data_IF_678193176520
#
_entry.id   IF_678193176520
#
_cell.length_a   1.000
_cell.length_b   1.000
_cell.length_c   1.000
_cell.angle_alpha   90.00
_cell.angle_beta   90.00
_cell.angle_gamma   90.00
#
_symmetry.space_group_name_H-M   'P 1'
#
loop_
_entity.id
_entity.type
_entity.pdbx_description
1 polymer ?
#
# COMPACT_ATOMS: atom_id res chain seq x y z
N UNK A 1 0.73 10.28 -24.80
CA UNK A 1 0.78 11.46 -24.83
C UNK A 1 0.50 11.37 -22.93
N UNK A 2 0.48 11.91 -22.42
CA UNK A 2 0.62 11.08 -21.02
C UNK A 2 0.96 12.36 -19.51
N UNK A 3 -0.55 12.87 -19.10
CA UNK A 3 -0.51 13.68 -17.81
C UNK A 3 -0.36 13.26 -17.14
N UNK A 4 0.66 13.38 -16.31
CA UNK A 4 0.68 12.41 -14.81
C UNK A 4 0.01 13.60 -13.74
N UNK A 5 -0.68 12.77 -13.21
CA UNK A 5 -1.58 13.50 -12.02
C UNK A 5 -1.30 13.07 -10.90
N UNK A 6 -0.75 14.05 -9.68
CA UNK A 6 -0.56 14.09 -8.53
C UNK A 6 -1.76 14.24 -7.78
N UNK A 7 -2.32 12.99 -7.51
CA UNK A 7 -3.56 13.20 -6.90
C UNK A 7 -3.20 11.96 -5.68
N UNK A 8 -3.85 12.39 -3.99
CA UNK A 8 -3.42 12.31 -2.81
C UNK A 8 -4.10 10.70 -2.57
N UNK A 9 -5.31 10.78 -3.35
CA UNK A 9 -6.08 9.41 -3.61
C UNK A 9 -5.50 8.93 -4.82
N UNK A 10 -5.52 7.70 -5.42
CA UNK A 10 -5.10 6.95 -6.27
C UNK A 10 -6.59 6.54 -7.33
N UNK A 11 -7.62 7.45 -7.31
CA UNK A 11 -8.44 7.97 -8.20
C UNK A 11 -7.74 8.50 -9.47
N UNK A 12 -7.34 7.51 -10.70
CA UNK A 12 -7.02 7.93 -11.86
C UNK A 12 -8.24 8.95 -12.34
N UNK A 13 -8.24 10.38 -12.16
CA UNK A 13 -8.98 11.22 -12.32
C UNK A 13 -9.20 10.89 -14.25
N UNK A 14 -10.28 10.99 -14.85
CA UNK A 14 -10.54 11.04 -16.91
C UNK A 14 -9.91 12.59 -16.58
N UNK A 15 -8.73 12.67 -17.44
CA UNK A 15 -8.33 13.51 -17.80
C UNK A 15 -8.30 14.24 -19.36
N UNK A 16 -9.51 14.65 -20.34
CA UNK A 16 -9.33 15.07 -21.32
C UNK A 16 -8.48 15.54 -21.87
N UNK A 17 -7.69 14.72 -22.94
CA UNK A 17 -6.65 15.18 -23.48
C UNK A 17 -7.25 15.91 -25.05
N UNK A 18 -7.17 17.40 -24.40
CA UNK A 18 -6.78 18.31 -25.74
C UNK A 18 -5.96 18.46 -26.80
N UNK A 19 -6.26 17.98 -28.06
CA UNK A 19 -5.09 17.98 -29.18
C UNK A 19 -4.65 19.66 -29.21
N UNK A 20 -3.88 19.82 -29.57
CA UNK A 20 -2.82 21.36 -29.71
C UNK A 20 -2.83 22.02 -28.18
N UNK A 21 -2.60 21.25 -27.14
CA UNK A 21 -2.05 22.25 -26.20
C UNK A 21 -0.75 21.72 -25.71
N UNK A 22 0.01 22.13 -25.10
CA UNK A 22 1.54 21.78 -24.29
C UNK A 22 1.14 21.55 -23.19
N UNK A 23 1.49 19.71 -23.29
CA UNK A 23 1.92 19.46 -21.74
C UNK A 23 2.13 20.30 -20.29
N UNK A 24 1.68 19.86 -19.49
CA UNK A 24 1.48 20.34 -18.34
C UNK A 24 1.34 20.15 -17.16
N UNK A 25 1.86 20.19 -15.82
CA UNK A 25 1.18 19.99 -14.40
C UNK A 25 0.32 20.27 -14.54
N UNK A 26 -1.08 19.58 -13.64
CA UNK A 26 -2.15 20.11 -12.78
C UNK A 26 -2.26 19.32 -11.68
N UNK A 27 -2.46 20.53 -11.03
CA UNK A 27 -2.75 20.40 -9.28
C UNK A 27 -4.38 20.73 -9.28
N UNK A 28 -4.89 19.34 -9.18
CA UNK A 28 -6.40 18.71 -8.74
C UNK A 28 -7.31 19.59 -7.87
N UNK A 29 -6.61 20.13 -6.68
CA UNK A 29 -6.79 20.51 -5.86
C UNK A 29 -6.87 22.31 -5.69
N UNK A 30 -6.17 22.60 -7.07
CA UNK A 30 -5.83 23.97 -7.14
C UNK A 30 -7.04 24.79 -7.86
N UNK A 31 -7.92 25.58 -7.41
CA UNK A 31 -9.32 26.41 -7.95
C UNK A 31 -8.71 26.96 -9.72
N UNK A 32 -7.07 27.06 -10.04
CA UNK A 32 -6.62 27.87 -10.99
C UNK A 32 -5.91 27.00 -11.97
N UNK A 33 -5.84 25.43 -11.72
CA UNK A 33 -5.34 24.34 -12.30
C UNK A 33 -3.89 23.99 -12.43
N UNK A 34 -3.33 25.25 -12.06
CA UNK A 34 -1.77 25.43 -12.45
C UNK A 34 -0.82 24.86 -10.85
N UNK A 35 0.12 23.80 -11.48
CA UNK A 35 0.59 23.12 -10.84
C UNK A 35 1.74 24.01 -10.22
N UNK A 36 2.39 24.33 -9.12
CA UNK A 36 3.34 24.99 -8.71
C UNK A 36 3.94 23.98 -7.43
N UNK A 37 4.67 23.50 -7.15
CA UNK A 37 5.80 22.76 -5.94
C UNK A 37 4.68 23.37 -4.56
N UNK A 38 4.96 25.25 -4.28
CA UNK A 38 4.35 25.69 -2.71
C UNK A 38 2.83 25.09 -3.28
N UNK A 39 2.30 25.18 -4.45
CA UNK A 39 0.51 24.88 -3.77
C UNK A 39 0.29 23.07 -3.65
N UNK A 40 1.09 22.43 -4.48
CA UNK A 40 0.90 21.16 -4.02
C UNK A 40 1.91 20.97 -2.67
N UNK A 41 2.70 21.31 -2.14
CA UNK A 41 2.91 20.87 -0.84
C UNK A 41 2.51 21.60 0.08
N UNK A 42 1.41 23.19 0.26
CA UNK A 42 0.84 23.09 0.84
C UNK A 42 -0.93 22.15 1.07
N UNK A 43 -0.96 21.50 -0.19
CA UNK A 43 -2.00 20.35 0.10
C UNK A 43 -2.04 19.58 0.54
N UNK A 44 -0.27 18.61 0.17
CA UNK A 44 -0.31 17.37 0.99
C UNK A 44 0.09 17.89 2.29
N UNK A 45 0.96 18.94 2.41
CA UNK A 45 1.05 19.03 4.41
C UNK A 45 -0.14 19.03 5.33
N UNK A 46 -1.36 19.93 4.34
CA UNK A 46 -2.71 19.51 5.10
C UNK A 46 -3.19 18.22 5.04
N UNK A 47 -2.99 16.86 4.47
CA UNK A 47 -3.78 16.06 4.48
C UNK A 47 -2.60 15.09 4.94
N UNK A 48 -1.39 15.37 5.57
CA UNK A 48 -0.51 14.87 6.00
C UNK A 48 -0.80 15.36 7.73
N UNK A 49 -1.50 16.38 8.10
CA UNK A 49 -1.72 17.44 9.43
C UNK A 49 -3.41 16.91 9.46
N UNK A 50 -3.96 16.22 8.49
CA UNK A 50 -5.17 15.83 9.22
C UNK A 50 -5.76 14.06 9.62
N UNK A 51 -4.36 13.75 8.68
CA UNK A 51 -4.40 11.89 9.45
C UNK A 51 -3.68 11.63 10.10
N UNK A 52 -3.63 11.86 12.08
CA UNK A 52 -2.46 11.21 12.61
C UNK A 52 -2.72 9.69 12.23
N UNK A 53 -1.32 9.52 11.19
CA UNK A 53 -1.33 8.08 11.00
C UNK A 53 -0.61 7.40 12.24
N UNK A 54 -0.59 6.99 13.45
CA UNK A 54 -0.27 6.55 13.97
C UNK A 54 0.32 4.75 14.00
N UNK A 55 -0.60 4.28 12.81
CA UNK A 55 0.18 3.34 12.28
C UNK A 55 1.68 3.51 11.63
N UNK A 56 1.73 4.35 10.77
CA UNK A 56 2.80 4.45 9.92
C UNK A 56 3.81 4.69 11.00
N UNK A 57 3.34 5.98 12.26
CA UNK A 57 4.48 6.13 12.80
C UNK A 57 5.13 5.03 13.78
N UNK A 58 4.42 3.81 13.85
CA UNK A 58 5.05 2.96 14.83
C UNK A 58 5.58 1.83 13.22
N UNK A 59 4.88 1.79 12.47
CA UNK A 59 5.60 1.00 11.47
C UNK A 59 7.16 1.45 10.92
N UNK A 60 7.28 2.88 11.03
CA UNK A 60 8.79 3.76 11.12
C UNK A 60 9.88 3.22 11.97
N UNK A 61 9.16 3.17 12.82
CA UNK A 61 10.17 2.56 14.36
C UNK A 61 10.37 1.16 14.98
N UNK A 62 9.64 0.22 13.88
CA UNK A 62 9.81 -1.03 14.25
C UNK A 62 11.28 -1.62 14.23
N UNK A 63 11.80 -2.42 14.32
CA UNK A 63 13.03 -2.78 14.50
C UNK A 63 13.17 -4.15 13.14
N UNK A 64 13.07 -3.70 12.24
CA UNK A 64 12.90 -4.91 11.22
C UNK A 64 13.45 -4.02 10.10
N UNK A 65 14.29 -4.86 9.10
CA UNK A 65 14.69 -4.42 8.30
C UNK A 65 13.91 -3.28 6.91
N UNK A 66 14.84 -2.35 6.34
CA UNK A 66 14.09 -1.69 5.75
C UNK A 66 13.24 -1.52 5.20
N UNK A 67 13.56 -3.18 3.84
CA UNK A 67 13.05 -3.74 2.90
C UNK A 67 11.74 -4.36 3.55
N UNK A 68 11.48 -4.61 4.55
CA UNK A 68 10.16 -4.65 5.11
C UNK A 68 9.04 -4.10 5.23
N UNK A 69 9.91 -2.83 5.95
CA UNK A 69 8.52 -1.80 6.71
C UNK A 69 8.37 -0.72 5.47
N UNK A 70 9.42 -0.86 4.20
CA UNK A 70 8.64 -0.02 2.97
C UNK A 70 8.05 -1.55 1.98
N UNK A 71 7.65 -3.00 2.53
CA UNK A 71 6.37 -3.67 2.08
C UNK A 71 5.25 -3.49 2.53
N UNK A 72 5.65 -3.45 4.05
CA UNK A 72 4.33 -3.08 4.61
C UNK A 72 3.74 -1.88 4.27
N UNK A 73 4.47 -0.48 4.21
CA UNK A 73 3.96 0.36 3.59
C UNK A 73 3.34 0.39 2.46
N UNK A 74 3.93 -0.35 1.33
CA UNK A 74 3.54 -0.21 0.26
C UNK A 74 2.09 -1.42 0.01
N UNK A 75 1.97 -2.38 0.93
CA UNK A 75 0.48 -3.50 1.08
C UNK A 75 -0.54 -2.12 1.44
N UNK A 76 0.04 -1.55 2.59
CA UNK A 76 -1.15 -0.72 3.35
C UNK A 76 -1.44 0.43 2.55
N UNK A 77 -1.16 0.64 1.25
CA UNK A 77 -1.37 1.62 0.11
C UNK A 77 -1.86 0.95 -0.56
N UNK A 78 -2.06 -0.03 -1.04
CA UNK A 78 -2.65 -0.95 -1.97
C UNK A 78 -1.69 -0.79 -3.23
N UNK A 79 -0.16 -0.97 -3.43
CA UNK A 79 0.80 -0.64 -4.04
C UNK A 79 1.62 -1.28 -4.41
N UNK A 80 1.42 -2.56 -4.16
CA UNK A 80 1.50 -3.44 -4.60
C UNK A 80 0.78 -4.19 -6.10
N UNK A 81 1.92 -4.89 -7.20
CA UNK A 81 1.26 -5.64 -8.29
C UNK A 81 0.81 -6.69 -7.83
N UNK A 82 -0.33 -6.53 -7.94
CA UNK A 82 -1.49 -7.69 -7.29
C UNK A 82 -2.28 -7.70 -8.80
N UNK A 83 -2.98 -8.68 -9.58
CA UNK A 83 -4.19 -8.69 -10.17
C UNK A 83 -4.94 -7.15 -10.82
N UNK A 84 -5.57 -7.48 -9.27
CA UNK A 84 -6.44 -6.17 -8.97
C UNK A 84 -5.69 -5.02 -9.19
N UNK A 85 -4.66 -4.50 -8.95
CA UNK A 85 -3.68 -3.34 -9.18
C UNK A 85 -3.20 -3.23 -10.89
N UNK A 86 -2.78 -4.39 -10.96
CA UNK A 86 -2.39 -4.41 -12.49
C UNK A 86 -3.85 -3.87 -13.25
N UNK A 87 -5.20 -4.44 -13.00
CA UNK A 87 -5.65 -3.93 -13.55
C UNK A 87 -6.67 -2.83 -13.58
N UNK A 88 -6.71 -2.42 -12.61
CA UNK A 88 -6.88 -0.83 -11.96
C UNK A 88 -5.83 0.41 -12.89
N UNK A 89 -4.26 -0.31 -13.24
CA UNK A 89 -3.81 0.66 -13.84
C UNK A 89 -3.67 -0.05 -15.37
N UNK A 90 -4.49 -0.21 -15.71
CA UNK A 90 -4.43 -0.96 -17.51
C UNK A 90 -3.40 -1.70 -17.88
N UNK A 91 -2.48 -2.09 -16.82
CA UNK A 91 -1.58 -2.53 -17.76
C UNK A 91 -1.89 -4.21 -18.12
N UNK A 92 -2.85 -5.09 -18.11
CA UNK A 92 -3.26 -6.36 -18.29
C UNK A 92 -3.12 -6.34 -19.67
N UNK A 93 -4.25 -5.17 -20.44
CA UNK A 93 -5.03 -5.25 -21.63
C UNK A 93 -5.92 -6.37 -21.26
N UNK A 94 -6.09 -6.90 -22.79
CA UNK A 94 -7.09 -7.81 -22.85
C UNK A 94 -6.60 -8.80 -22.58
N UNK A 95 -5.40 -9.32 -21.38
CA UNK A 95 -5.67 -10.58 -20.87
C UNK A 95 -6.48 -10.73 -19.31
N UNK A 96 -7.39 -11.46 -19.34
CA UNK A 96 -7.85 -11.80 -18.25
C UNK A 96 -7.10 -13.00 -17.63
N UNK A 97 -6.41 -12.28 -16.10
CA UNK A 97 -5.84 -13.33 -15.69
C UNK A 97 -6.75 -13.38 -13.88
N UNK A 98 -7.53 -14.85 -13.87
CA UNK A 98 -8.11 -15.09 -13.85
C UNK A 98 -8.79 -15.17 -11.94
N UNK A 99 -7.56 -15.44 -11.38
CA UNK A 99 -7.23 -15.71 -9.93
C UNK A 99 -5.57 -15.38 -9.30
N UNK A 100 -6.05 -15.30 -7.99
CA UNK A 100 -4.71 -15.37 -7.13
C UNK A 100 -3.33 -16.56 -7.61
N UNK A 101 -2.18 -15.82 -7.94
CA UNK A 101 -0.99 -16.35 -8.33
C UNK A 101 -0.78 -17.82 -7.63
N UNK A 102 -1.48 -17.79 -6.40
CA UNK A 102 -1.14 -19.14 -5.41
C UNK A 102 -2.39 -20.14 -5.21
N UNK A 103 -3.66 -19.63 -5.55
CA UNK A 103 -4.14 -20.26 -4.88
C UNK A 103 -5.35 -20.75 -6.59
N UNK A 104 -5.28 -19.79 -7.54
CA UNK A 104 -6.15 -19.80 -8.37
C UNK A 104 -7.97 -19.57 -8.64
N UNK A 105 -8.17 -19.53 -7.23
CA UNK A 105 -9.84 -19.75 -7.02
C UNK A 105 -10.73 -18.37 -7.23
N UNK A 106 -9.98 -17.35 -6.32
CA UNK A 106 -10.13 -15.87 -5.83
C UNK A 106 -9.28 -14.71 -6.36
N UNK A 107 -10.09 -13.80 -6.79
CA UNK A 107 -9.02 -12.90 -7.27
C UNK A 107 -8.35 -12.36 -6.65
N UNK A 108 -6.64 -11.93 -6.94
CA UNK A 108 -5.81 -11.38 -6.31
C UNK A 108 -6.00 -9.43 -5.92
N UNK A 109 -5.97 -9.48 -4.60
CA UNK A 109 -5.55 -8.66 -3.75
C UNK A 109 -4.87 -8.64 -2.73
N UNK A 110 -4.34 -7.57 -2.11
CA UNK A 110 -3.34 -7.37 -1.59
C UNK A 110 -3.77 -8.63 -0.16
N UNK A 111 -5.10 -8.29 0.41
CA UNK A 111 -5.65 -8.91 1.38
C UNK A 111 -5.96 -9.97 1.40
N UNK A 112 -5.97 -10.91 -0.20
CA UNK A 112 -6.48 -12.06 -0.23
C UNK A 112 -4.67 -12.97 -0.19
N UNK A 113 -3.95 -12.39 -1.29
CA UNK A 113 -2.64 -12.96 -1.50
C UNK A 113 -1.95 -12.93 -0.45
N UNK A 114 -2.10 -12.29 0.87
CA UNK A 114 -1.22 -11.73 1.90
C UNK A 114 -1.65 -12.37 2.92
N UNK A 115 -3.20 -12.70 3.40
CA UNK A 115 -3.63 -13.31 4.39
C UNK A 115 -5.10 -14.39 4.35
N UNK A 116 -5.77 -14.18 3.17
CA UNK A 116 -6.66 -14.77 3.25
C UNK A 116 -6.60 -16.58 2.29
N UNK A 117 -5.65 -16.06 1.30
CA UNK A 117 -4.98 -17.08 0.07
C UNK A 117 -4.82 -18.03 0.93
N UNK A 118 -5.82 -19.58 0.84
CA UNK A 118 -5.64 -20.72 1.54
C UNK A 118 -3.86 -21.20 1.73
N UNK A 119 -2.83 -20.88 0.28
CA UNK A 119 -1.70 -20.83 0.33
C UNK A 119 -0.90 -20.47 1.49
N UNK A 120 -1.11 -18.96 1.51
CA UNK A 120 -0.80 -17.90 2.34
C UNK A 120 -0.86 -18.19 3.64
N UNK A 121 -2.41 -18.86 4.00
CA UNK A 121 -2.55 -18.64 5.51
C UNK A 121 -1.88 -19.85 5.80
N UNK A 122 -1.68 -21.02 5.30
CA UNK A 122 -1.01 -22.63 6.21
C UNK A 122 0.81 -21.91 6.08
N UNK A 123 0.87 -20.82 5.41
CA UNK A 123 2.37 -20.41 5.72
C UNK A 123 2.42 -19.62 6.91
N UNK A 124 1.56 -18.75 7.12
CA UNK A 124 1.38 -17.70 8.42
C UNK A 124 1.24 -19.07 9.84
N UNK A 125 0.25 -20.08 9.33
CA UNK A 125 -0.09 -20.99 10.63
C UNK A 125 1.48 -21.79 10.95
N UNK A 126 2.01 -22.23 10.04
CA UNK A 126 3.35 -22.89 10.29
C UNK A 126 4.20 -22.07 10.69
N UNK A 127 4.36 -20.74 10.64
CA UNK A 127 5.07 -19.44 11.38
C UNK A 127 4.72 -19.33 12.73
N UNK A 128 3.65 -19.16 12.64
CA UNK A 128 2.76 -18.60 13.80
C UNK A 128 3.52 -20.13 15.19
N UNK A 129 3.31 -21.24 14.88
CA UNK A 129 3.19 -22.74 15.59
C UNK A 129 4.55 -22.37 16.02
N UNK A 130 5.70 -22.12 15.06
CA UNK A 130 7.09 -22.08 15.03
C UNK A 130 7.41 -21.04 16.41
N UNK A 131 6.93 -20.05 16.27
CA UNK A 131 7.05 -18.50 17.47
C UNK A 131 5.85 -19.34 18.77
N UNK A 132 4.97 -20.24 18.70
CA UNK A 132 4.29 -20.56 19.95
C UNK A 132 3.45 -19.66 20.03
N UNK A 133 2.86 -18.97 18.49
CA UNK A 133 1.92 -18.06 18.85
C UNK A 133 0.60 -18.66 18.46
N UNK A 134 -0.66 -18.52 19.52
CA UNK A 134 -2.17 -18.38 18.96
C UNK A 134 -2.88 -17.03 18.50
N UNK A 135 -2.74 -16.62 17.30
CA UNK A 135 -3.08 -15.25 16.65
C UNK A 135 -3.89 -15.70 15.76
N UNK A 136 -4.94 -14.75 15.57
CA UNK A 136 -5.88 -14.76 14.20
C UNK A 136 -5.25 -13.50 13.33
N UNK A 137 -5.06 -14.25 12.29
CA UNK A 137 -4.11 -13.49 10.95
C UNK A 137 -5.55 -12.72 10.28
N UNK A 138 -5.60 -11.07 10.92
CA UNK A 138 -6.92 -10.04 10.26
C UNK A 138 -6.55 -10.24 8.97
N UNK A 139 -7.37 -10.17 7.95
CA UNK A 139 -7.43 -9.65 6.36
C UNK A 139 -7.29 -8.53 6.09
N UNK A 140 -6.63 -7.41 7.16
CA UNK A 140 -5.96 -6.55 6.69
C UNK A 140 -4.92 -5.94 7.59
N UNK A 141 -3.87 -5.01 6.57
CA UNK A 141 -2.46 -5.13 6.34
C UNK A 141 -2.52 -4.34 7.99
N UNK A 142 -3.36 -3.04 8.18
CA UNK A 142 -2.87 -2.60 9.19
C UNK A 142 -3.45 -3.26 10.64
N UNK A 143 -4.50 -3.86 10.38
CA UNK A 143 -4.55 -4.52 11.94
C UNK A 143 -3.73 -5.60 12.02
N UNK A 144 -3.87 -6.32 10.80
CA UNK A 144 -2.57 -7.22 11.28
C UNK A 144 -1.33 -7.21 11.74
N UNK A 145 -0.77 -5.62 11.43
CA UNK A 145 0.59 -4.67 11.56
C UNK A 145 0.06 -5.22 13.34
N UNK A 146 -1.09 -4.18 13.54
CA UNK A 146 -1.09 -3.61 14.74
C UNK A 146 -0.74 -4.68 16.05
N UNK A 147 -1.82 -6.29 15.69
CA UNK A 147 -2.22 -7.10 16.55
C UNK A 147 -0.81 -7.47 16.75
N UNK A 148 0.25 -8.11 15.72
CA UNK A 148 1.67 -8.31 16.26
C UNK A 148 2.93 -7.55 16.43
N UNK A 149 2.56 -6.56 16.19
CA UNK A 149 3.10 -4.46 17.14
C UNK A 149 4.25 -5.34 18.34
N UNK A 150 3.83 -6.07 19.61
CA UNK A 150 4.52 -6.39 20.41
C UNK A 150 5.78 -7.39 19.59
N UNK A 151 5.57 -8.24 19.13
CA UNK A 151 6.54 -9.34 18.33
C UNK A 151 7.68 -8.41 17.51
N UNK A 152 7.18 -7.59 16.99
CA UNK A 152 8.15 -6.66 15.99
C UNK A 152 8.99 -5.37 16.38
N UNK A 153 8.63 -5.43 18.32
CA UNK A 153 9.11 -4.39 18.79
C UNK A 153 10.12 -5.01 19.63
N UNK A 154 9.75 -6.14 20.21
CA UNK A 154 10.79 -6.81 20.52
C UNK A 154 12.14 -6.93 20.24
N UNK A 155 13.14 -5.67 20.67
CA UNK A 155 14.33 -6.03 20.76
C UNK A 155 14.91 -4.43 21.31
N UNK A 156 15.28 -3.78 22.55
CA UNK A 156 16.59 -3.00 22.41
C UNK A 156 17.50 -3.14 23.38
N UNK A 157 17.29 -4.15 24.09
CA UNK A 157 18.00 -4.31 25.30
C UNK A 157 19.16 -5.81 25.17
N UNK A 158 19.69 -6.54 23.91
CA UNK A 158 20.53 -7.45 24.04
C UNK A 158 21.78 -7.00 23.55
N UNK A 159 22.79 -5.75 23.27
CA UNK A 159 23.89 -4.94 22.85
C UNK A 159 24.34 -4.33 24.01
N UNK A 160 24.23 -4.18 25.01
CA UNK A 160 25.18 -3.89 25.95
C UNK A 160 25.33 -4.46 27.48
N UNK A 161 26.29 -5.94 27.01
CA UNK A 161 26.43 -6.96 27.85
C UNK A 161 28.30 -7.09 27.65
#
# INVERSE_FOLDING_TARGET
>A
MSCIIISSNLRWLQVTLENNRIDGWILVHDKGGFYSVQNAYKVLLNEASSHDNGFFKKLWACNVPSTLRCLVWKLSLDGVATLSNLDRCGVLGDRSLTGCAFCGVLGETVEHLFFSCAVTYRIWQKLYSWFGLCSVISNDVKSNFISHWNLMSLDKNHHQQ
#
